data_IF_106699387497
#
_entry.id   IF_106699387497
#
_cell.length_a   1.000
_cell.length_b   1.000
_cell.length_c   1.000
_cell.angle_alpha   90.00
_cell.angle_beta   90.00
_cell.angle_gamma   90.00
#
_symmetry.space_group_name_H-M   'P 1'
#
loop_
_entity.id
_entity.type
_entity.pdbx_description
1 polymer ?
#
# COMPACT_ATOMS: atom_id res chain seq x y z
N UNK A 1 19.59 -7.56 21.63
CA UNK A 1 18.01 -6.78 21.69
C UNK A 1 18.20 -6.06 20.43
N UNK A 2 17.36 -5.71 19.73
CA UNK A 2 17.84 -4.27 18.53
C UNK A 2 18.22 -3.25 18.69
N UNK A 3 19.14 -3.01 17.72
CA UNK A 3 19.96 -1.69 18.03
C UNK A 3 18.44 -0.43 18.26
N UNK A 4 18.88 1.07 18.45
CA UNK A 4 18.21 2.13 18.18
C UNK A 4 17.83 2.50 16.76
N UNK A 5 18.53 2.08 15.50
CA UNK A 5 19.03 2.09 14.48
C UNK A 5 17.74 1.05 13.66
N UNK A 6 18.00 0.22 13.64
CA UNK A 6 16.82 -1.19 13.59
C UNK A 6 15.47 -0.54 13.72
N UNK A 7 15.14 -0.11 14.87
CA UNK A 7 13.69 0.09 15.46
C UNK A 7 13.19 1.73 14.71
N UNK A 8 13.78 2.44 14.61
CA UNK A 8 13.36 3.55 13.63
C UNK A 8 13.68 3.22 12.13
N UNK A 9 14.93 1.94 11.79
CA UNK A 9 13.73 1.69 10.08
C UNK A 9 13.12 0.42 10.38
N UNK A 10 12.83 0.05 11.67
CA UNK A 10 11.16 -0.77 11.27
C UNK A 10 9.81 0.22 11.40
N UNK A 11 10.23 1.64 12.38
CA UNK A 11 9.09 2.59 12.68
C UNK A 11 8.76 3.00 10.90
N UNK A 12 9.62 3.33 10.21
CA UNK A 12 9.85 3.78 9.15
C UNK A 12 9.26 3.16 8.08
N UNK A 13 9.62 1.72 7.95
CA UNK A 13 8.83 0.65 6.91
C UNK A 13 6.70 -0.09 7.75
N UNK A 14 7.23 0.65 8.72
CA UNK A 14 5.79 0.31 9.70
C UNK A 14 4.71 1.31 8.91
N UNK A 15 5.06 2.23 8.80
CA UNK A 15 4.44 3.77 8.58
C UNK A 15 4.23 3.88 7.16
N UNK A 16 5.23 3.92 6.10
CA UNK A 16 5.09 3.70 4.99
C UNK A 16 3.88 2.61 4.22
N UNK A 17 4.13 1.42 5.21
CA UNK A 17 3.53 0.00 4.63
C UNK A 17 1.71 0.22 5.57
N UNK A 18 1.69 1.17 6.30
CA UNK A 18 -0.11 1.18 6.97
C UNK A 18 -0.34 2.32 6.03
N UNK A 19 0.29 3.18 5.95
CA UNK A 19 -0.56 4.29 5.08
C UNK A 19 -0.61 4.00 3.10
N UNK A 20 0.11 3.15 3.57
CA UNK A 20 -0.18 3.16 1.43
C UNK A 20 -1.31 2.37 1.36
N UNK A 21 -1.95 2.07 2.22
CA UNK A 21 -3.30 0.65 2.25
C UNK A 21 -4.62 1.78 2.46
N UNK A 22 -4.65 3.02 2.86
CA UNK A 22 -5.59 4.14 2.72
C UNK A 22 -5.95 4.99 1.33
N UNK A 23 -6.97 3.51 0.74
CA UNK A 23 -7.42 3.75 -0.32
C UNK A 23 -8.24 5.18 -0.34
N UNK A 24 -8.68 5.88 0.59
CA UNK A 24 -9.62 7.30 0.48
C UNK A 24 -8.58 8.17 0.23
N UNK A 25 -7.46 7.87 0.52
CA UNK A 25 -6.17 9.21 0.23
C UNK A 25 -5.66 8.89 -1.28
N UNK A 26 -6.29 9.98 -2.55
CA UNK A 26 -5.81 10.01 -3.58
C UNK A 26 -4.65 10.66 -3.78
N UNK A 27 -4.03 11.04 -2.71
CA UNK A 27 -2.78 11.07 -2.53
C UNK A 27 -1.59 10.38 -2.36
N UNK A 28 -1.95 9.77 -1.41
CA UNK A 28 -1.17 8.58 -1.24
C UNK A 28 -1.14 7.87 -2.08
N UNK A 29 -2.33 7.11 -2.74
CA UNK A 29 -2.02 6.08 -4.02
C UNK A 29 -1.33 7.15 -4.97
N UNK A 30 -1.69 8.17 -5.01
CA UNK A 30 -0.79 8.61 -6.27
C UNK A 30 0.34 8.97 -5.73
N UNK A 31 1.28 8.60 -4.02
CA UNK A 31 2.36 9.14 -4.19
C UNK A 31 2.90 7.79 -4.21
N UNK A 32 1.75 6.45 -4.08
CA UNK A 32 2.82 4.89 -4.42
C UNK A 32 2.76 4.32 -6.24
N UNK A 33 1.68 5.26 -6.75
CA UNK A 33 2.10 4.68 -8.11
C UNK A 33 3.11 5.87 -9.00
N UNK A 34 3.25 7.16 -8.42
CA UNK A 34 4.25 8.04 -8.95
C UNK A 34 5.97 6.92 -8.37
N UNK A 35 5.94 6.48 -7.15
CA UNK A 35 7.12 6.01 -6.96
C UNK A 35 7.37 4.56 -7.65
N UNK A 36 6.22 3.75 -7.69
CA UNK A 36 6.58 2.52 -8.94
C UNK A 36 6.69 3.46 -10.25
N UNK A 37 6.26 4.22 -10.86
CA UNK A 37 6.12 4.43 -12.30
C UNK A 37 7.71 5.43 -12.16
N UNK A 38 8.28 5.91 -11.33
CA UNK A 38 9.71 5.97 -11.23
C UNK A 38 10.62 5.00 -11.19
N UNK A 39 10.47 3.85 -10.32
CA UNK A 39 11.14 2.91 -10.28
C UNK A 39 11.24 2.28 -11.32
N UNK A 40 10.13 2.39 -12.17
CA UNK A 40 9.76 1.06 -13.83
C UNK A 40 10.37 1.95 -14.62
N UNK A 41 10.48 3.01 -14.90
CA UNK A 41 10.43 3.80 -15.98
C UNK A 41 12.27 4.09 -16.39
N UNK A 42 12.99 3.71 -15.05
CA UNK A 42 14.61 3.36 -15.26
C UNK A 42 15.35 4.29 -15.33
N UNK A 43 14.98 5.52 -15.30
CA UNK A 43 15.52 6.95 -15.22
C UNK A 43 16.09 6.96 -13.60
N UNK A 44 17.39 6.76 -13.71
CA UNK A 44 18.20 6.78 -12.87
C UNK A 44 18.95 8.10 -13.02
N UNK A 45 18.54 9.46 -12.11
CA UNK A 45 18.91 11.07 -12.17
C UNK A 45 18.92 11.01 -10.87
N UNK A 46 20.60 10.49 -10.25
CA UNK A 46 20.86 10.88 -9.16
C UNK A 46 19.69 12.10 -8.26
N UNK A 47 18.82 11.81 -7.75
CA UNK A 47 17.93 12.26 -7.07
C UNK A 47 18.32 11.42 -5.68
N UNK A 48 18.55 12.03 -4.95
CA UNK A 48 18.80 11.12 -3.58
C UNK A 48 16.68 10.85 -3.15
N UNK A 49 17.01 9.80 -2.36
CA UNK A 49 15.16 9.06 -2.53
C UNK A 49 14.98 10.05 -1.34
N UNK A 50 14.08 11.21 -1.56
CA UNK A 50 13.42 11.88 -0.55
C UNK A 50 12.23 11.09 -0.48
N UNK A 51 12.02 9.65 0.17
CA UNK A 51 11.16 8.79 0.51
C UNK A 51 10.94 9.44 1.48
N UNK A 52 9.44 10.27 1.48
CA UNK A 52 9.18 11.20 2.48
C UNK A 52 9.84 12.50 2.81
N UNK A 53 9.57 13.43 1.67
CA UNK A 53 9.09 14.57 1.89
C UNK A 53 7.67 14.79 2.88
N UNK A 54 7.50 14.17 4.15
CA UNK A 54 5.87 14.89 4.55
C UNK A 54 6.07 16.92 4.75
N UNK A 55 5.18 17.21 3.94
CA UNK A 55 4.57 18.50 4.39
C UNK A 55 4.25 18.70 5.46
N UNK A 56 4.68 19.81 6.30
CA UNK A 56 4.47 19.82 7.46
C UNK A 56 3.26 20.09 8.02
N UNK A 57 2.71 18.63 9.06
CA UNK A 57 1.62 18.37 9.28
C UNK A 57 2.20 17.94 11.21
N UNK A 58 2.09 19.07 11.58
CA UNK A 58 1.80 18.91 13.04
C UNK A 58 1.11 18.08 14.26
N UNK A 59 0.69 17.23 13.85
CA UNK A 59 -0.81 16.56 14.50
C UNK A 59 -0.83 15.36 14.70
N UNK A 60 0.38 14.33 15.12
CA UNK A 60 -0.28 13.43 16.35
C UNK A 60 1.13 12.44 16.80
N UNK A 61 1.51 13.36 17.89
CA UNK A 61 3.01 13.31 18.19
C UNK A 61 2.55 12.16 19.84
N UNK A 62 1.25 11.77 20.29
CA UNK A 62 0.91 10.95 21.09
C UNK A 62 1.06 9.66 21.36
N UNK A 63 1.08 8.57 20.13
CA UNK A 63 1.53 7.45 20.37
C UNK A 63 2.79 6.62 19.89
N UNK A 64 3.75 7.39 19.39
CA UNK A 64 4.67 6.19 18.71
C UNK A 64 6.19 6.41 20.11
N UNK A 65 5.75 6.75 21.68
CA UNK A 65 6.36 6.88 23.01
C UNK A 65 6.48 5.87 22.79
N UNK A 66 5.43 4.66 22.62
CA UNK A 66 5.31 3.05 23.38
C UNK A 66 5.68 2.37 22.58
N UNK A 67 6.70 2.74 21.55
CA UNK A 67 7.59 1.71 20.71
C UNK A 67 8.77 2.08 20.86
N UNK A 68 9.44 2.85 21.95
CA UNK A 68 10.72 3.70 22.24
C UNK A 68 11.17 3.92 20.71
N UNK A 69 10.70 4.76 19.68
CA UNK A 69 11.14 5.83 18.42
C UNK A 69 10.91 6.52 19.33
N UNK A 70 12.19 7.46 18.55
CA UNK A 70 12.47 8.76 18.61
C UNK A 70 11.44 9.51 18.50
N UNK A 71 11.03 10.63 19.35
CA UNK A 71 10.09 11.80 18.68
C UNK A 71 10.37 12.78 17.77
N UNK A 72 11.80 12.44 17.45
CA UNK A 72 11.92 13.69 16.06
C UNK A 72 12.03 13.22 14.63
N UNK A 73 10.85 13.70 14.23
CA UNK A 73 10.24 12.95 12.44
C UNK A 73 10.92 13.68 11.77
N UNK A 74 12.10 14.31 12.31
CA UNK A 74 13.75 14.78 11.01
C UNK A 74 14.61 13.46 10.68
N UNK A 75 13.99 12.42 11.52
CA UNK A 75 15.12 11.08 11.07
C UNK A 75 14.58 10.12 10.62
N UNK A 76 13.00 10.47 9.61
CA UNK A 76 12.39 9.38 9.33
C UNK A 76 12.29 9.68 7.80
N UNK A 77 13.16 10.80 7.43
CA UNK A 77 13.20 11.20 5.96
C UNK A 77 14.49 10.39 5.33
N UNK A 78 15.07 9.36 5.81
CA UNK A 78 15.71 8.52 5.16
C UNK A 78 14.89 6.94 4.95
N UNK A 79 15.13 6.77 4.07
CA UNK A 79 15.34 5.42 2.92
C UNK A 79 15.44 3.66 4.16
N UNK A 80 14.49 3.90 4.99
CA UNK A 80 14.30 2.55 5.90
C UNK A 80 15.34 1.61 5.75
N UNK A 81 15.68 1.03 4.67
CA UNK A 81 16.70 0.20 4.04
C UNK A 81 18.04 0.90 4.71
N UNK A 82 18.68 0.56 5.81
CA UNK A 82 20.29 1.12 5.92
C UNK A 82 21.16 0.87 4.77
N UNK A 83 22.11 1.60 4.25
CA UNK A 83 22.75 1.13 2.83
C UNK A 83 24.05 1.22 3.76
N UNK A 84 24.04 -0.28 3.42
CA UNK A 84 25.47 -1.11 4.13
C UNK A 84 26.66 -0.42 3.06
N UNK A 85 27.10 0.30 3.52
CA UNK A 85 27.88 1.27 2.39
C UNK A 85 27.19 2.01 1.35
N UNK A 86 27.44 3.26 1.48
CA UNK A 86 27.62 4.02 0.34
C UNK A 86 28.78 3.94 -0.80
N UNK A 87 27.82 3.19 -1.83
CA UNK A 87 28.32 2.51 -2.99
C UNK A 87 27.47 2.89 -4.25
N UNK A 88 27.91 4.13 -5.36
CA UNK A 88 27.15 4.69 -6.05
C UNK A 88 26.12 3.49 -6.66
N UNK A 89 24.29 3.83 -6.38
CA UNK A 89 23.29 3.06 -6.63
C UNK A 89 22.87 2.80 -5.38
N UNK A 90 22.58 2.76 -4.38
CA UNK A 90 22.59 2.48 -3.08
C UNK A 90 20.71 2.96 -2.90
N UNK A 91 20.33 3.96 -3.36
CA UNK A 91 19.29 4.51 -2.86
C UNK A 91 18.15 4.25 -4.11
N UNK A 92 18.48 2.85 -5.28
CA UNK A 92 17.66 2.24 -6.34
C UNK A 92 17.02 0.94 -5.34
N UNK A 93 18.13 0.51 -4.76
CA UNK A 93 18.11 -0.70 -4.09
C UNK A 93 16.62 -0.23 -3.05
N UNK A 94 16.94 0.56 -2.23
CA UNK A 94 16.36 0.77 -1.46
C UNK A 94 14.47 1.36 -1.61
N UNK A 95 14.56 2.28 -2.83
CA UNK A 95 13.37 2.58 -3.22
C UNK A 95 12.20 1.49 -3.56
N UNK A 96 13.33 0.30 -4.08
CA UNK A 96 12.65 -1.05 -4.77
C UNK A 96 12.34 -1.70 -3.58
N UNK A 97 13.18 -1.54 -2.75
CA UNK A 97 12.75 -2.83 -1.55
C UNK A 97 11.19 -2.39 -1.04
N UNK A 98 11.09 -0.87 -0.88
CA UNK A 98 10.06 0.03 -0.29
C UNK A 98 9.06 -0.07 -1.13
N UNK A 99 8.71 0.04 -2.91
CA UNK A 99 7.69 0.34 -3.51
C UNK A 99 7.17 -1.27 -3.47
N UNK A 100 7.64 -2.23 -3.74
CA UNK A 100 7.25 -3.66 -3.66
C UNK A 100 6.92 -4.16 -2.63
N UNK A 101 7.15 -3.54 -0.93
CA UNK A 101 6.43 -4.33 0.03
C UNK A 101 5.53 -2.98 -0.14
N UNK A 102 4.91 -1.75 -0.37
CA UNK A 102 4.06 -1.20 -0.31
C UNK A 102 3.10 -2.12 -1.19
N UNK A 103 3.42 -2.14 -2.49
CA UNK A 103 2.39 -2.67 -3.24
C UNK A 103 1.83 -4.07 -2.63
N UNK A 104 2.62 -4.68 -2.25
CA UNK A 104 2.48 -6.27 -1.98
C UNK A 104 1.63 -6.13 -0.57
N UNK A 105 1.79 -5.26 -0.01
CA UNK A 105 0.65 -4.86 1.54
C UNK A 105 -0.56 -4.42 0.64
N UNK A 106 -0.52 -3.47 -0.13
CA UNK A 106 -1.53 -3.05 -0.71
C UNK A 106 -2.63 -4.42 -1.66
N UNK A 107 -1.71 -5.15 -2.14
CA UNK A 107 -2.59 -6.08 -2.81
C UNK A 107 -2.99 -6.78 -1.74
N UNK A 108 -2.06 -7.78 -0.61
CA UNK A 108 -2.70 -8.83 0.71
C UNK A 108 -4.00 -7.75 1.21
N UNK A 109 -4.35 -6.40 1.25
CA UNK A 109 -5.70 -5.93 1.79
C UNK A 109 -6.77 -6.11 0.82
N UNK A 110 -7.19 -6.14 -0.40
CA UNK A 110 -7.40 -6.21 -1.04
C UNK A 110 -7.51 -7.89 -2.01
N UNK A 111 -7.00 -8.65 -1.42
CA UNK A 111 -6.29 -9.88 -2.34
C UNK A 111 -7.56 -11.00 -1.71
N UNK A 112 -8.77 -10.50 -1.14
CA UNK A 112 -10.22 -11.19 -1.35
C UNK A 112 -10.65 -11.53 -2.67
N UNK A 113 -10.29 -10.49 -3.32
CA UNK A 113 -11.21 -10.12 -4.61
C UNK A 113 -10.00 -10.36 -5.85
N UNK A 114 -8.89 -11.02 -5.53
CA UNK A 114 -8.33 -12.08 -6.75
C UNK A 114 -8.36 -13.24 -6.33
N UNK A 115 -9.27 -13.60 -5.58
CA UNK A 115 -9.33 -15.19 -4.71
C UNK A 115 -10.46 -16.00 -5.64
N UNK A 116 -10.42 -17.03 -5.35
CA UNK A 116 -11.78 -17.76 -6.13
C UNK A 116 -13.36 -16.95 -5.48
N UNK A 117 -14.22 -17.38 -6.35
CA UNK A 117 -15.19 -16.79 -6.15
C UNK A 117 -15.91 -17.25 -4.55
N UNK A 118 -15.90 -18.03 -3.96
CA UNK A 118 -16.21 -18.33 -2.65
C UNK A 118 -15.84 -17.63 -1.23
N UNK A 119 -14.59 -16.97 -1.79
CA UNK A 119 -14.10 -16.22 -0.97
C UNK A 119 -14.02 -14.91 -1.51
N UNK A 120 -13.99 -14.19 -2.44
CA UNK A 120 -14.91 -12.65 -2.55
C UNK A 120 -15.99 -12.77 -2.04
N UNK A 121 -17.31 -13.68 -2.65
CA UNK A 121 -18.54 -13.04 -2.07
C UNK A 121 -18.94 -13.53 -0.58
N UNK A 122 -17.90 -14.17 0.18
CA UNK A 122 -17.78 -13.98 1.43
C UNK A 122 -17.21 -13.41 2.48
N UNK A 123 -15.99 -12.57 1.67
CA UNK A 123 -15.81 -11.08 2.49
C UNK A 123 -16.35 -9.79 1.84
N UNK A 124 -17.02 -9.72 0.46
CA UNK A 124 -18.00 -8.48 0.29
C UNK A 124 -18.99 -8.91 0.82
N UNK A 125 -19.80 -10.05 1.38
CA UNK A 125 -20.93 -9.75 2.09
C UNK A 125 -20.51 -9.34 3.49
N UNK A 126 -19.13 -9.48 4.11
CA UNK A 126 -18.91 -8.82 5.19
C UNK A 126 -18.56 -7.43 5.37
N UNK A 127 -17.87 -7.37 4.38
CA UNK A 127 -17.88 -5.57 3.84
C UNK A 127 -18.91 -5.28 3.98
N UNK A 128 -20.12 -5.50 2.98
CA UNK A 128 -21.12 -4.78 3.09
C UNK A 128 -22.20 -4.79 4.09
N UNK A 129 -22.20 -5.86 5.01
CA UNK A 129 -22.63 -5.80 6.55
C UNK A 129 -22.07 -4.66 7.40
N UNK A 130 -20.77 -4.42 7.58
CA UNK A 130 -19.96 -3.31 8.28
C UNK A 130 -21.04 -2.20 7.92
N UNK A 131 -20.98 -1.91 6.56
CA UNK A 131 -21.56 -0.52 6.28
C UNK A 131 -22.40 -0.11 6.38
N UNK A 132 -23.82 -1.86 6.27
CA UNK A 132 -25.13 -1.59 6.18
C UNK A 132 -25.50 -1.24 7.73
N UNK A 133 -24.88 -1.89 8.71
CA UNK A 133 -24.71 -1.50 10.44
C UNK A 133 -24.36 -0.10 10.53
N UNK A 134 -23.11 0.78 9.76
CA UNK A 134 -23.04 1.80 9.93
C UNK A 134 -23.88 2.26 9.53
N UNK A 135 -24.91 2.37 8.81
CA UNK A 135 -26.20 2.93 8.05
C UNK A 135 -27.03 2.76 8.51
N UNK A 136 -27.58 1.87 9.60
CA UNK A 136 -28.19 1.76 10.51
C UNK A 136 -28.17 2.45 11.90
N UNK A 137 -26.97 2.83 11.92
CA UNK A 137 -26.31 3.95 13.20
C UNK A 137 -26.54 5.49 12.86
N UNK A 138 -26.71 5.61 11.50
CA UNK A 138 -26.72 7.04 10.80
C UNK A 138 -25.27 7.42 10.94
N UNK A 139 -24.68 6.25 10.87
CA UNK A 139 -22.96 7.44 10.19
C UNK A 139 -22.58 7.20 9.05
N UNK A 140 -23.32 6.76 7.83
CA UNK A 140 -22.94 6.91 6.65
C UNK A 140 -24.33 6.51 5.91
N UNK A 141 -24.45 7.04 4.28
CA UNK A 141 -25.59 6.28 3.61
C UNK A 141 -25.78 4.74 3.38
N UNK A 142 -27.19 4.48 2.91
CA UNK A 142 -27.11 2.75 2.77
C UNK A 142 -26.24 2.91 1.80
N UNK A 143 -25.13 1.91 1.51
CA UNK A 143 -24.91 0.52 0.55
C UNK A 143 -25.42 0.17 -0.45
N UNK A 144 -26.63 -0.39 -0.34
CA UNK A 144 -27.53 -1.31 -1.14
C UNK A 144 -27.78 -0.81 -2.14
N UNK A 145 -28.00 0.77 -2.62
CA UNK A 145 -28.17 1.49 -4.07
C UNK A 145 -26.39 1.49 -4.67
N UNK A 146 -26.56 0.95 -5.90
CA UNK A 146 -24.95 0.69 -6.64
C UNK A 146 -24.58 0.02 -6.35
N UNK A 147 -24.76 -1.11 -4.98
CA UNK A 147 -23.42 -2.00 -4.68
C UNK A 147 -22.91 -2.50 -5.73
N UNK A 148 -23.06 -3.04 -6.50
CA UNK A 148 -23.05 -4.05 -7.42
C UNK A 148 -22.02 -3.35 -8.59
N UNK A 149 -22.50 -2.02 -9.08
CA UNK A 149 -22.11 -0.99 -9.84
C UNK A 149 -20.68 -0.30 -9.34
N UNK A 150 -21.12 -0.24 -8.17
CA UNK A 150 -19.65 0.10 -7.53
C UNK A 150 -18.57 -0.80 -6.99
N UNK A 151 -19.21 -2.56 -7.27
CA UNK A 151 -17.65 -3.65 -7.24
C UNK A 151 -17.61 -3.46 -8.26
N UNK A 152 -18.22 -3.31 -9.77
CA UNK A 152 -17.36 -3.68 -11.06
C UNK A 152 -16.49 -2.24 -11.17
N UNK A 153 -16.81 -1.13 -10.75
CA UNK A 153 -16.36 0.19 -10.96
C UNK A 153 -14.76 -0.08 -9.90
N UNK A 154 -14.91 -0.77 -8.82
CA UNK A 154 -13.60 -1.16 -8.08
C UNK A 154 -12.44 -1.98 -8.71
N UNK A 155 -13.42 -3.04 -9.28
CA UNK A 155 -12.26 -4.06 -9.61
C UNK A 155 -11.75 -3.34 -10.88
N UNK A 156 -12.49 -2.62 -11.81
CA UNK A 156 -12.30 -1.64 -13.25
C UNK A 156 -10.75 -0.28 -12.97
N UNK A 157 -11.15 0.38 -11.86
CA UNK A 157 -10.34 1.10 -11.49
C UNK A 157 -8.81 1.21 -10.45
N UNK A 158 -9.19 -0.01 -9.64
CA UNK A 158 -8.14 -0.29 -8.78
C UNK A 158 -7.93 -1.96 -8.59
N UNK A 159 -8.43 -3.19 -8.47
CA UNK A 159 -8.15 -4.17 -8.33
C UNK A 159 -7.57 -5.23 -9.93
N UNK A 160 -7.82 -4.86 -10.58
CA UNK A 160 -7.33 -5.52 -12.11
C UNK A 160 -5.98 -4.70 -12.31
N UNK A 161 -6.38 -3.16 -12.65
CA UNK A 161 -4.52 -2.15 -12.71
C UNK A 161 -3.51 -2.92 -10.86
N UNK A 162 -4.05 -3.00 -9.96
CA UNK A 162 -3.13 -3.65 -8.96
C UNK A 162 -2.80 -5.22 -9.38
N UNK A 163 -3.06 -6.21 -9.88
CA UNK A 163 -2.92 -7.23 -10.10
C UNK A 163 -2.21 -7.34 -11.28
N UNK A 164 -2.47 -6.65 -12.82
CA UNK A 164 -1.80 -6.39 -13.31
C UNK A 164 -0.44 -6.17 -13.02
N UNK A 165 -0.25 -5.28 -12.11
CA UNK A 165 1.22 -3.85 -12.09
C UNK A 165 1.87 -5.52 -10.90
N UNK A 166 1.33 -6.39 -10.20
CA UNK A 166 1.91 -7.23 -9.48
C UNK A 166 2.45 -8.43 -10.41
N UNK A 167 1.61 -8.53 -11.66
CA UNK A 167 2.35 -9.39 -12.39
C UNK A 167 3.68 -9.32 -13.34
N UNK A 168 3.34 -8.28 -13.81
CA UNK A 168 4.54 -7.50 -14.46
C UNK A 168 5.23 -7.31 -13.41
N UNK A 169 5.67 -7.60 -12.15
CA UNK A 169 7.35 -7.46 -11.36
C UNK A 169 7.68 -8.97 -11.59
N UNK A 170 7.15 -10.20 -11.79
CA UNK A 170 7.63 -11.42 -12.07
C UNK A 170 7.55 -12.24 -10.77
N UNK A 171 7.63 -10.97 -9.63
CA UNK A 171 7.84 -11.51 -8.29
C UNK A 171 6.95 -13.04 -7.95
N UNK A 172 6.00 -13.37 -8.19
CA UNK A 172 4.91 -14.51 -7.85
C UNK A 172 4.95 -15.18 -9.13
N UNK A 173 5.79 -15.51 -9.96
CA UNK A 173 5.94 -16.19 -11.47
C UNK A 173 4.35 -16.68 -11.79
N UNK A 174 4.27 -17.51 -12.32
CA UNK A 174 2.87 -17.93 -12.54
C UNK A 174 1.79 -17.34 -11.84
N UNK A 175 1.95 -17.14 -10.39
CA UNK A 175 0.89 -17.22 -9.63
C UNK A 175 0.25 -15.15 -9.87
N UNK A 176 0.82 -14.92 -10.20
CA UNK A 176 1.25 -13.28 -10.92
C UNK A 176 -0.40 -13.21 -11.52
N UNK A 177 -0.16 -14.30 -13.16
CA UNK A 177 -1.26 -14.24 -13.85
C UNK A 177 -2.47 -15.29 -13.50
N UNK A 178 -2.14 -16.17 -12.43
CA UNK A 178 -3.71 -16.58 -12.13
C UNK A 178 -4.25 -15.05 -10.71
N UNK A 179 -4.02 -14.63 -10.04
CA UNK A 179 -4.65 -13.53 -9.44
C UNK A 179 -5.40 -12.59 -10.43
N UNK A 180 -4.34 -11.98 -11.40
CA UNK A 180 -5.45 -11.31 -12.68
C UNK A 180 -6.40 -12.00 -13.68
N UNK A 181 -6.49 -13.21 -13.68
CA UNK A 181 -7.30 -14.02 -14.36
C UNK A 181 -8.40 -14.30 -13.32
N UNK A 182 -8.40 -14.46 -11.77
CA UNK A 182 -9.05 -14.66 -10.63
C UNK A 182 -9.88 -13.09 -10.60
N UNK A 183 -9.27 -11.94 -10.93
CA UNK A 183 -9.58 -10.57 -10.54
C UNK A 183 -10.81 -10.60 -11.61
N UNK A 184 -10.40 -10.33 -12.85
CA UNK A 184 -11.22 -10.77 -14.29
C UNK A 184 -12.33 -11.66 -13.79
N UNK A 185 -12.33 -12.80 -14.01
CA UNK A 185 -13.34 -13.96 -13.29
C UNK A 185 -14.60 -13.34 -12.29
N UNK A 186 -13.55 -12.94 -11.12
CA UNK A 186 -14.88 -12.30 -10.16
C UNK A 186 -15.47 -10.72 -10.74
N UNK A 187 -15.20 -10.32 -11.35
CA UNK A 187 -15.27 -8.84 -12.30
C UNK A 187 -16.62 -9.20 -12.92
N UNK A 188 -16.67 -10.31 -13.53
CA UNK A 188 -17.71 -10.67 -14.60
C UNK A 188 -18.57 -10.92 -13.84
#
# INVERSE_FOLDING_TARGET
FPTVECRVTFGQVLRGTILCTDIASKEQMGACVRRWEHLMSGNAVNEECNCFEDSENSHSHEHLGALGLPEDDRQFGCCPFPSQGIQEGGGRLCLHGCVVLEHMIQVADVAHTMQGWGNFVKWNYRLFRELYACHKSGLMPDPAPGWADGQVSFFDGYIIPLAKRLEGTGALGTHGARLVRRAEENRA
#
